data_IF_773333060015
#
_entry.id   IF_773333060015
#
_cell.length_a   1.000
_cell.length_b   1.000
_cell.length_c   1.000
_cell.angle_alpha   90.00
_cell.angle_beta   90.00
_cell.angle_gamma   90.00
#
_symmetry.space_group_name_H-M   'P 1'
#
loop_
_entity.id
_entity.type
_entity.pdbx_description
1 polymer ?
#
# COMPACT_ATOMS: atom_id res chain seq x y z
N UNK A 1 -76.66 -25.10 -11.17
CA UNK A 1 -75.72 -25.29 -10.03
C UNK A 1 -74.94 -26.28 -10.69
N UNK A 2 -73.61 -25.66 -11.06
CA UNK A 2 -72.13 -26.17 -10.15
C UNK A 2 -71.09 -24.64 -10.14
N UNK A 3 -70.14 -24.59 -9.58
CA UNK A 3 -69.64 -25.52 -8.35
C UNK A 3 -69.23 -24.71 -7.58
N UNK A 4 -69.41 -25.13 -5.90
CA UNK A 4 -68.48 -23.80 -4.66
C UNK A 4 -67.24 -23.36 -5.80
N UNK A 5 -66.71 -22.35 -5.24
CA UNK A 5 -65.61 -21.91 -5.06
C UNK A 5 -65.05 -21.84 -4.03
N UNK A 6 -63.67 -22.90 -3.85
CA UNK A 6 -63.41 -23.13 -2.98
C UNK A 6 -62.25 -21.93 -2.73
N UNK A 7 -62.39 -21.08 -1.91
CA UNK A 7 -61.30 -19.99 -1.73
C UNK A 7 -60.41 -20.70 -0.62
N UNK A 8 -59.28 -20.69 -1.22
CA UNK A 8 -57.87 -21.24 -0.52
C UNK A 8 -57.44 -20.32 0.33
N UNK A 9 -57.27 -20.43 1.56
CA UNK A 9 -56.56 -19.66 2.87
C UNK A 9 -55.40 -18.55 2.11
N UNK A 10 -55.24 -18.09 1.79
CA UNK A 10 -54.46 -16.69 1.89
C UNK A 10 -53.44 -16.69 3.69
N UNK A 11 -52.33 -16.74 3.01
CA UNK A 11 -51.31 -17.09 4.02
C UNK A 11 -51.07 -16.03 4.98
N UNK A 12 -50.90 -15.71 6.05
CA UNK A 12 -51.16 -14.72 6.67
C UNK A 12 -49.71 -14.09 6.21
N UNK A 13 -50.35 -12.50 6.20
CA UNK A 13 -49.00 -11.90 5.84
C UNK A 13 -48.19 -11.54 6.66
N UNK A 14 -46.69 -11.97 6.81
CA UNK A 14 -45.80 -11.72 7.12
C UNK A 14 -45.76 -11.08 7.95
N UNK A 15 -45.39 -10.43 9.55
CA UNK A 15 -45.22 -9.40 10.04
C UNK A 15 -44.24 -8.54 9.54
N UNK A 16 -44.55 -7.29 8.98
CA UNK A 16 -43.06 -6.16 8.42
C UNK A 16 -42.03 -6.41 9.65
N UNK A 17 -42.24 -6.25 10.82
CA UNK A 17 -40.88 -5.81 12.06
C UNK A 17 -40.38 -7.17 11.89
N UNK A 18 -41.25 -8.40 11.81
CA UNK A 18 -39.64 -9.81 11.51
C UNK A 18 -39.28 -9.82 10.48
N UNK A 19 -39.85 -9.71 9.66
CA UNK A 19 -38.92 -9.14 8.32
C UNK A 19 -37.49 -7.95 8.46
N UNK A 20 -38.12 -7.16 9.03
CA UNK A 20 -36.80 -6.47 9.26
C UNK A 20 -36.16 -6.52 10.49
N UNK A 21 -36.08 -7.33 11.56
CA UNK A 21 -35.40 -8.40 12.04
C UNK A 21 -34.11 -9.38 11.15
N UNK A 22 -34.88 -10.21 10.26
CA UNK A 22 -34.57 -11.20 9.95
C UNK A 22 -33.51 -10.59 8.93
N UNK A 23 -33.42 -9.10 8.43
CA UNK A 23 -33.01 -8.37 7.18
C UNK A 23 -31.51 -8.26 8.26
N UNK A 24 -31.97 -7.30 9.53
CA UNK A 24 -30.90 -7.18 10.54
C UNK A 24 -29.72 -8.54 11.09
N UNK A 25 -30.49 -9.11 11.35
CA UNK A 25 -29.47 -10.29 11.63
C UNK A 25 -28.85 -10.77 10.64
N UNK A 26 -28.93 -10.87 9.09
CA UNK A 26 -28.30 -11.20 8.39
C UNK A 26 -27.69 -10.41 7.27
N UNK A 27 -27.71 -8.80 8.07
CA UNK A 27 -26.76 -8.16 7.95
C UNK A 27 -25.34 -8.37 8.88
N UNK A 28 -25.86 -8.28 10.14
CA UNK A 28 -25.15 -8.47 10.85
C UNK A 28 -23.98 -9.80 10.77
N UNK A 29 -24.50 -10.62 10.54
CA UNK A 29 -23.92 -11.72 10.49
C UNK A 29 -22.41 -11.78 9.02
N UNK A 30 -23.03 -11.41 8.02
CA UNK A 30 -22.51 -10.42 6.90
C UNK A 30 -21.09 -9.90 7.57
N UNK A 31 -21.57 -8.50 8.20
CA UNK A 31 -20.50 -7.83 8.71
C UNK A 31 -19.60 -8.55 9.55
N UNK A 32 -20.01 -9.81 10.12
CA UNK A 32 -18.87 -10.43 11.44
C UNK A 32 -18.05 -11.49 10.19
N UNK A 33 -18.38 -11.83 8.98
CA UNK A 33 -18.37 -12.40 8.46
C UNK A 33 -17.10 -11.79 7.36
N UNK A 34 -17.58 -10.55 6.94
CA UNK A 34 -16.89 -9.83 6.69
C UNK A 34 -15.55 -9.51 7.28
N UNK A 35 -15.65 -9.04 8.84
CA UNK A 35 -14.44 -8.67 9.43
C UNK A 35 -13.62 -9.66 9.40
N UNK A 36 -14.13 -11.10 10.01
CA UNK A 36 -13.26 -12.18 9.81
C UNK A 36 -12.46 -12.45 9.02
N UNK A 37 -12.75 -12.37 7.61
CA UNK A 37 -12.40 -12.46 6.60
C UNK A 37 -10.92 -11.42 6.46
N UNK A 38 -11.13 -10.28 6.98
CA UNK A 38 -10.37 -9.69 6.93
C UNK A 38 -8.75 -9.48 8.26
N UNK A 39 -9.37 -9.71 9.22
CA UNK A 39 -9.00 -9.94 9.79
C UNK A 39 -7.68 -11.21 9.78
N UNK A 40 -8.25 -12.17 8.85
CA UNK A 40 -7.71 -13.32 8.17
C UNK A 40 -6.36 -12.69 7.38
N UNK A 41 -7.26 -12.21 6.35
CA UNK A 41 -6.14 -11.31 5.63
C UNK A 41 -5.10 -10.67 5.85
N UNK A 42 -5.28 -9.77 6.90
CA UNK A 42 -4.50 -8.81 7.65
C UNK A 42 -3.30 -10.00 8.35
N UNK A 43 -3.27 -10.82 9.08
CA UNK A 43 -2.47 -11.60 9.52
C UNK A 43 -2.02 -12.21 8.42
N UNK A 44 -2.61 -12.97 7.12
CA UNK A 44 -1.57 -13.98 6.05
C UNK A 44 -0.74 -12.53 6.00
N UNK A 45 -0.90 -11.51 5.38
CA UNK A 45 -0.01 -10.35 5.65
C UNK A 45 0.98 -9.80 6.38
N UNK A 46 0.85 -10.29 7.55
CA UNK A 46 1.79 -10.31 8.52
C UNK A 46 2.83 -11.13 8.29
N UNK A 47 2.37 -12.39 8.27
CA UNK A 47 3.54 -13.45 8.34
C UNK A 47 4.01 -13.33 6.81
N UNK A 48 3.72 -12.55 5.66
CA UNK A 48 4.13 -12.81 4.37
C UNK A 48 4.98 -11.69 4.81
N UNK A 49 5.19 -10.49 5.83
CA UNK A 49 6.36 -9.44 5.96
C UNK A 49 7.35 -10.03 6.83
N UNK A 50 6.73 -10.99 7.73
CA UNK A 50 8.21 -11.64 8.54
C UNK A 50 8.54 -12.00 8.08
N UNK A 51 8.05 -12.71 6.89
CA UNK A 51 8.69 -14.18 6.00
C UNK A 51 9.92 -13.57 5.38
N UNK A 52 9.82 -12.00 4.68
CA UNK A 52 10.75 -11.70 3.85
C UNK A 52 11.75 -10.31 4.93
N UNK A 53 11.36 -10.10 6.06
CA UNK A 53 12.39 -9.40 7.11
C UNK A 53 13.20 -10.32 7.45
N UNK A 54 12.67 -11.79 7.86
CA UNK A 54 13.63 -12.96 8.17
C UNK A 54 14.22 -13.46 7.29
N UNK A 55 13.96 -13.69 5.56
CA UNK A 55 14.99 -14.35 4.48
C UNK A 55 15.57 -13.01 4.09
N UNK A 56 15.28 -11.80 4.71
CA UNK A 56 16.34 -10.79 4.34
C UNK A 56 17.16 -10.35 6.22
N UNK A 57 17.69 -11.30 7.21
CA UNK A 57 18.59 -11.41 8.10
C UNK A 57 19.89 -11.42 7.64
N UNK A 58 20.54 -10.49 8.40
CA UNK A 58 22.19 -10.85 9.08
C UNK A 58 22.65 -12.17 9.86
N UNK A 59 22.97 -13.07 9.52
CA UNK A 59 24.13 -13.68 10.85
C UNK A 59 25.06 -12.39 11.11
N UNK A 60 24.68 -11.79 12.19
CA UNK A 60 25.68 -11.74 13.24
C UNK A 60 26.55 -12.42 13.73
N UNK A 61 28.06 -12.72 13.84
CA UNK A 61 28.78 -13.30 14.95
C UNK A 61 28.82 -12.23 16.29
N UNK A 62 28.22 -12.68 16.92
CA UNK A 62 28.10 -11.93 18.77
C UNK A 62 29.59 -12.58 18.80
N UNK A 63 30.80 -11.75 18.63
CA UNK A 63 31.96 -12.48 19.44
C UNK A 63 32.11 -10.94 20.80
N UNK A 64 31.75 -11.22 21.72
CA UNK A 64 32.44 -10.96 22.82
C UNK A 64 33.55 -9.49 23.12
N UNK A 65 33.27 -8.77 23.83
CA UNK A 65 33.70 -8.28 25.04
C UNK A 65 34.10 -6.69 24.93
N UNK A 66 34.31 -5.87 26.35
CA UNK A 66 34.08 -4.65 26.81
C UNK A 66 35.14 -3.71 26.14
N UNK A 67 34.61 -2.90 25.88
CA UNK A 67 36.08 -1.57 25.49
C UNK A 67 36.23 -0.85 26.75
N UNK A 68 37.13 -1.17 27.13
CA UNK A 68 38.28 -0.49 28.32
C UNK A 68 39.61 0.42 27.47
N UNK A 69 39.17 1.44 28.07
CA UNK A 69 39.55 2.96 27.68
C UNK A 69 41.07 2.94 27.15
N UNK A 70 41.20 4.11 26.30
CA UNK A 70 42.79 4.65 25.91
C UNK A 70 42.34 6.02 25.65
N UNK A 71 42.94 6.68 26.37
CA UNK A 71 43.06 8.26 25.78
C UNK A 71 44.05 8.53 25.09
N UNK A 72 45.03 9.40 24.33
CA UNK A 72 46.07 10.03 23.79
C UNK A 72 47.19 10.31 23.98
N UNK A 73 48.66 9.66 23.25
CA UNK A 73 49.35 11.32 23.00
C UNK A 73 50.32 10.24 21.87
N UNK A 74 50.87 11.51 21.74
CA UNK A 74 52.01 10.91 19.98
C UNK A 74 53.01 10.33 19.63
N UNK A 75 53.30 10.33 18.47
CA UNK A 75 54.47 10.80 17.99
C UNK A 75 55.10 9.98 16.70
N UNK A 76 55.26 10.58 15.53
CA UNK A 76 55.01 10.32 13.76
C UNK A 76 57.00 9.65 13.98
N UNK A 77 57.16 8.79 13.10
CA UNK A 77 58.52 8.66 12.10
C UNK A 77 58.21 7.49 11.22
N UNK A 78 59.05 7.55 9.66
CA UNK A 78 58.73 6.88 9.13
C UNK A 78 59.69 5.56 8.14
N UNK A 79 58.92 4.72 7.39
CA UNK A 79 60.16 4.49 6.13
C UNK A 79 60.48 2.61 6.35
N UNK A 80 60.22 1.77 5.26
CA UNK A 80 60.58 0.73 4.67
C UNK A 80 59.41 -1.09 5.35
N UNK A 81 59.52 -1.41 4.85
CA UNK A 81 59.26 -2.16 3.36
C UNK A 81 57.52 -2.45 2.54
N UNK A 82 57.96 -2.78 1.24
CA UNK A 82 57.07 -3.39 0.53
C UNK A 82 57.05 -4.98 1.01
N UNK A 83 56.28 -5.95 0.49
CA UNK A 83 55.20 -6.10 -0.38
C UNK A 83 53.63 -6.35 -0.44
N UNK A 84 53.12 -6.39 -1.34
CA UNK A 84 52.31 -7.18 -1.66
C UNK A 84 50.97 -6.74 -0.84
N UNK A 85 49.89 -6.18 -0.81
CA UNK A 85 48.91 -6.30 -0.51
C UNK A 85 47.88 -5.60 -1.54
N UNK A 86 47.79 -5.58 -2.72
CA UNK A 86 46.26 -4.94 -3.32
C UNK A 86 45.17 -4.81 -2.58
N UNK A 87 44.76 -3.99 -1.67
CA UNK A 87 44.04 -3.67 -0.68
C UNK A 87 42.88 -4.59 -2.02
N UNK A 88 42.77 -5.52 -1.28
CA UNK A 88 41.32 -6.55 -1.70
C UNK A 88 40.28 -5.62 -0.46
N UNK A 89 39.78 -4.14 -1.03
CA UNK A 89 38.55 -4.44 -0.94
C UNK A 89 38.00 -5.79 -1.86
N UNK A 90 38.15 -6.78 -0.99
CA UNK A 90 36.87 -7.71 -0.63
C UNK A 90 35.81 -6.65 -0.36
N UNK A 91 35.16 -5.84 -1.33
CA UNK A 91 33.44 -5.68 -1.65
C UNK A 91 33.30 -7.32 -1.49
N UNK A 92 32.45 -7.81 0.22
CA UNK A 92 32.04 -8.63 0.05
C UNK A 92 30.65 -7.32 0.19
N UNK A 93 30.06 -8.11 -1.29
CA UNK A 93 28.73 -7.09 -1.89
C UNK A 93 28.19 -7.13 -0.62
N UNK A 94 28.08 -5.89 0.32
CA UNK A 94 27.06 -5.77 1.07
C UNK A 94 25.47 -5.61 -0.05
N UNK A 95 24.76 -6.49 0.13
CA UNK A 95 23.59 -6.70 -0.38
C UNK A 95 22.93 -5.63 -0.21
N UNK A 96 22.70 -4.41 -0.74
CA UNK A 96 21.99 -3.29 -0.45
C UNK A 96 20.58 -3.70 -0.05
N UNK A 97 20.33 -3.57 0.65
CA UNK A 97 19.15 -4.32 1.84
C UNK A 97 17.95 -2.70 1.70
N UNK A 98 17.21 -2.38 0.95
CA UNK A 98 16.24 -1.65 1.11
C UNK A 98 15.56 -1.12 2.03
N UNK A 99 15.06 0.03 2.62
CA UNK A 99 14.10 0.30 3.67
C UNK A 99 12.69 -0.50 3.16
N UNK A 100 11.79 -1.09 3.83
CA UNK A 100 10.83 -1.68 3.29
C UNK A 100 9.69 -0.14 3.21
N UNK A 101 8.59 -0.46 2.42
CA UNK A 101 8.66 1.02 2.27
C UNK A 101 6.81 1.48 3.69
N UNK A 102 6.43 2.70 3.76
CA UNK A 102 5.66 3.13 4.72
C UNK A 102 4.39 2.21 4.28
N UNK A 103 3.34 2.16 5.73
CA UNK A 103 1.96 1.76 5.32
C UNK A 103 1.15 3.19 4.64
N UNK A 104 0.34 2.50 4.02
CA UNK A 104 0.03 3.28 2.80
C UNK A 104 -1.68 3.11 3.22
N UNK A 105 -2.02 4.19 3.67
CA UNK A 105 -3.47 4.56 3.99
C UNK A 105 -4.81 5.30 2.76
N UNK A 106 -4.34 5.23 1.65
CA UNK A 106 -5.10 5.31 -0.18
C UNK A 106 -5.04 6.90 -0.25
N UNK A 107 -4.17 7.79 0.14
CA UNK A 107 -3.73 9.32 0.23
C UNK A 107 -3.23 9.41 -1.32
N UNK A 108 -4.13 10.49 -1.75
CA UNK A 108 -3.59 10.53 -3.49
C UNK A 108 -2.28 10.37 -3.49
N UNK A 109 -2.01 12.40 -2.54
CA UNK A 109 -0.67 13.27 -2.91
C UNK A 109 0.36 11.83 -2.07
N UNK A 110 0.16 11.27 -1.34
CA UNK A 110 1.14 10.22 -1.15
C UNK A 110 1.65 8.64 -2.14
N UNK A 111 0.40 8.73 -3.07
CA UNK A 111 0.15 7.47 -3.80
C UNK A 111 1.51 7.22 -4.49
N UNK A 112 2.02 8.12 -5.32
CA UNK A 112 3.37 7.85 -6.43
C UNK A 112 4.80 7.79 -5.03
N UNK A 113 4.77 8.85 -4.23
CA UNK A 113 5.86 8.05 -3.68
C UNK A 113 5.58 6.75 -3.08
N UNK A 114 4.72 6.21 -2.68
CA UNK A 114 4.66 4.75 -2.07
C UNK A 114 4.74 3.91 -3.09
N UNK A 115 4.08 4.12 -4.32
CA UNK A 115 4.41 2.87 -5.04
C UNK A 115 5.97 2.61 -5.74
N UNK A 116 6.55 4.20 -5.95
CA UNK A 116 8.21 4.12 -6.37
C UNK A 116 9.00 3.61 -5.29
N UNK A 117 9.17 3.50 -3.97
CA UNK A 117 9.30 2.54 -2.70
C UNK A 117 8.88 1.41 -3.01
N UNK A 118 7.96 1.13 -3.23
CA UNK A 118 7.34 -0.84 -3.93
C UNK A 118 8.35 -1.03 -4.71
N UNK A 119 8.15 -0.19 -6.04
CA UNK A 119 9.15 -0.86 -6.85
C UNK A 119 10.51 -0.79 -6.79
N UNK A 120 11.31 0.22 -6.10
CA UNK A 120 12.45 0.35 -5.41
C UNK A 120 12.68 -1.07 -4.78
N UNK A 121 12.21 -1.44 -3.63
CA UNK A 121 12.41 -2.86 -2.86
C UNK A 121 12.56 -3.74 -4.25
N UNK A 122 11.56 -3.83 -4.80
CA UNK A 122 11.21 -5.43 -5.57
C UNK A 122 12.39 -5.14 -6.85
N UNK A 123 12.90 -3.91 -6.89
CA UNK A 123 14.56 -3.74 -7.96
C UNK A 123 15.64 -4.59 -7.18
N UNK A 124 15.79 -4.11 -5.77
CA UNK A 124 16.83 -4.48 -5.48
C UNK A 124 17.20 -5.83 -4.30
N UNK A 125 15.55 -6.35 -4.68
CA UNK A 125 15.73 -7.63 -3.89
C UNK A 125 14.74 -8.94 -4.78
N UNK A 126 15.36 -8.87 -5.75
CA UNK A 126 14.35 -9.95 -6.83
C UNK A 126 14.19 -10.97 -6.42
N UNK A 127 15.28 -11.52 -5.88
CA UNK A 127 15.12 -13.44 -5.38
C UNK A 127 13.88 -13.35 -4.14
N UNK A 128 13.80 -12.45 -3.97
CA UNK A 128 12.01 -12.37 -2.80
C UNK A 128 11.30 -12.24 -3.44
N UNK A 129 10.92 -12.09 -4.73
CA UNK A 129 9.63 -11.80 -5.48
C UNK A 129 9.83 -13.31 -7.17
N UNK A 130 9.43 -14.20 -6.92
CA UNK A 130 9.70 -15.16 -7.77
C UNK A 130 8.40 -15.16 -8.79
N UNK A 131 7.45 -14.86 -8.58
CA UNK A 131 6.32 -14.39 -9.06
C UNK A 131 5.44 -13.18 -9.08
N UNK A 132 4.98 -13.00 -9.87
CA UNK A 132 4.22 -11.99 -9.96
C UNK A 132 3.23 -11.42 -9.37
N UNK A 133 2.47 -12.88 -8.66
CA UNK A 133 1.39 -12.60 -7.24
C UNK A 133 1.73 -12.57 -6.15
N UNK A 134 3.53 -12.81 -5.83
CA UNK A 134 4.20 -12.43 -4.73
C UNK A 134 4.43 -11.30 -5.10
N UNK A 135 4.55 -10.15 -5.59
CA UNK A 135 4.41 -8.84 -5.75
C UNK A 135 3.46 -7.86 -5.08
N UNK A 136 2.35 -8.67 -6.21
CA UNK A 136 0.99 -7.59 -5.69
C UNK A 136 0.51 -8.15 -4.98
N UNK A 137 0.63 -9.53 -3.58
CA UNK A 137 0.13 -9.60 -2.70
C UNK A 137 1.32 -8.62 -1.03
N UNK A 138 2.64 -8.37 -1.83
CA UNK A 138 3.43 -7.51 -1.04
C UNK A 138 3.36 -6.42 -0.84
N UNK A 139 2.69 -5.51 -1.82
CA UNK A 139 2.16 -4.30 -2.02
C UNK A 139 0.92 -3.84 -1.73
N UNK A 140 -0.18 -5.10 -1.64
CA UNK A 140 -1.42 -5.31 -0.70
C UNK A 140 -0.86 -5.11 0.61
N UNK A 141 0.40 -5.85 0.94
CA UNK A 141 0.43 -5.86 2.54
C UNK A 141 0.77 -4.57 3.77
N UNK A 142 1.17 -3.51 2.75
CA UNK A 142 1.73 -2.30 2.94
C UNK A 142 0.22 -1.46 2.80
N UNK A 143 -0.74 -1.48 2.35
CA UNK A 143 -2.09 -1.07 2.58
C UNK A 143 -2.87 -0.99 3.39
N UNK A 144 -2.61 -0.85 4.33
CA UNK A 144 -3.53 -0.97 6.11
C UNK A 144 -4.54 0.16 6.24
N UNK A 145 -4.62 1.10 5.84
CA UNK A 145 -5.91 2.15 6.53
C UNK A 145 -6.60 3.05 4.84
N UNK A 146 -7.79 3.21 5.49
CA UNK A 146 -8.43 4.46 4.54
C UNK A 146 -8.67 3.97 3.34
N UNK A 147 -8.75 3.96 2.46
CA UNK A 147 -9.16 3.71 1.33
C UNK A 147 -8.02 2.24 0.22
N UNK A 148 -7.13 2.52 0.71
CA UNK A 148 -5.99 1.48 0.52
C UNK A 148 -6.47 -0.02 1.01
N UNK A 149 -6.93 -0.62 2.17
CA UNK A 149 -7.43 -1.24 2.74
C UNK A 149 -8.50 -1.51 2.39
N UNK A 150 -9.54 -1.04 2.16
CA UNK A 150 -10.52 -1.07 1.08
C UNK A 150 -10.54 -1.59 -0.42
N UNK A 151 -9.61 -1.27 -1.10
CA UNK A 151 -8.75 -1.57 -2.32
C UNK A 151 -7.97 -3.34 -2.19
N UNK A 152 -7.26 -3.73 -1.44
CA UNK A 152 -6.82 -4.84 -0.95
C UNK A 152 -7.35 -5.33 -0.74
N UNK A 153 -8.99 -5.80 0.27
CA UNK A 153 -9.64 -6.00 0.70
C UNK A 153 -10.26 -6.64 -0.75
N UNK A 154 -10.63 -6.05 -1.48
CA UNK A 154 -11.49 -5.83 -2.55
C UNK A 154 -10.80 -6.85 -3.23
N UNK A 155 -9.42 -6.55 -3.34
CA UNK A 155 -8.19 -7.30 -4.50
C UNK A 155 -7.94 -8.69 -4.06
N UNK A 156 -8.30 -9.40 -3.15
CA UNK A 156 -7.50 -10.61 -2.60
C UNK A 156 -9.14 -10.84 -2.41
N UNK A 157 -10.36 -10.79 -1.88
CA UNK A 157 -11.30 -11.19 -2.26
C UNK A 157 -11.82 -11.92 -3.85
N UNK A 158 -10.70 -10.88 -4.68
CA UNK A 158 -11.92 -11.88 -6.21
C UNK A 158 -11.08 -13.07 -6.44
N UNK A 159 -10.01 -13.64 -6.32
CA UNK A 159 -10.36 -14.77 -6.50
C UNK A 159 -11.53 -15.76 -5.89
N UNK A 160 -11.92 -15.80 -4.61
CA UNK A 160 -13.07 -16.22 -3.69
C UNK A 160 -14.12 -16.40 -4.94
N UNK A 161 -14.55 -14.86 -5.73
CA UNK A 161 -15.61 -15.22 -6.34
C UNK A 161 -15.76 -15.54 -7.54
N UNK A 162 -14.36 -15.54 -8.34
CA UNK A 162 -13.57 -15.52 -9.57
C UNK A 162 -13.59 -16.94 -10.05
N UNK A 163 -13.56 -17.89 -9.24
CA UNK A 163 -13.15 -19.83 -9.45
C UNK A 163 -11.27 -19.72 -9.27
N UNK A 164 -10.69 -18.89 -8.04
CA UNK A 164 -9.73 -18.87 -7.86
C UNK A 164 -8.74 -17.95 -8.96
N UNK A 165 -9.01 -17.49 -10.06
CA UNK A 165 -8.57 -15.84 -10.54
C UNK A 165 -8.38 -15.00 -9.96
N UNK A 166 -6.68 -14.68 -10.16
CA UNK A 166 -6.91 -13.12 -9.23
C UNK A 166 -7.33 -11.96 -9.98
N UNK A 167 -7.18 -11.29 -9.45
CA UNK A 167 -7.76 -9.69 -9.96
C UNK A 167 -6.67 -9.27 -11.42
N UNK A 168 -5.92 -9.28 -11.16
CA UNK A 168 -4.69 -8.66 -11.68
C UNK A 168 -3.68 -10.12 -11.99
N UNK A 169 -3.58 -10.44 -13.37
CA UNK A 169 -2.83 -11.38 -13.68
C UNK A 169 -1.05 -11.00 -13.62
N UNK A 170 -0.87 -9.75 -13.70
CA UNK A 170 0.72 -9.25 -13.76
C UNK A 170 0.65 -7.98 -13.00
N UNK A 171 1.70 -7.91 -12.39
CA UNK A 171 2.65 -6.10 -11.70
C UNK A 171 2.01 -5.46 -12.29
N UNK A 172 2.55 -5.25 -13.46
CA UNK A 172 2.24 -4.09 -14.70
C UNK A 172 0.59 -3.64 -14.34
N UNK A 173 -0.16 -4.52 -14.49
CA UNK A 173 -1.78 -4.33 -14.63
C UNK A 173 -2.39 -4.14 -13.49
N UNK A 174 -1.79 -4.56 -12.52
CA UNK A 174 -1.71 -3.70 -11.22
C UNK A 174 -1.42 -2.36 -10.45
N UNK A 175 -0.11 -1.94 -11.28
CA UNK A 175 0.19 -0.86 -11.30
C UNK A 175 0.12 0.50 -11.88
N UNK A 176 -1.09 -0.14 -12.91
CA UNK A 176 -1.59 0.56 -14.20
C UNK A 176 -3.05 1.48 -13.03
N UNK A 177 -3.55 0.29 -12.46
CA UNK A 177 -4.94 0.63 -11.37
C UNK A 177 -4.54 1.13 -10.74
N UNK A 178 -3.19 0.70 -9.66
CA UNK A 178 -2.76 1.81 -8.40
C UNK A 178 -3.04 3.00 -8.82
N UNK A 179 -2.06 3.19 -9.86
CA UNK A 179 -2.29 4.77 -10.42
C UNK A 179 -3.15 5.73 -10.82
N UNK A 180 -4.28 4.82 -11.00
CA UNK A 180 -5.36 5.65 -12.01
C UNK A 180 -6.09 5.73 -10.34
N UNK A 181 -6.21 4.99 -9.59
CA UNK A 181 -7.09 5.19 -8.18
C UNK A 181 -6.27 5.40 -7.00
N UNK A 182 -5.31 5.67 -6.95
CA UNK A 182 -4.64 6.51 -5.82
C UNK A 182 -3.78 7.82 -6.05
N UNK A 183 -2.76 7.87 -7.64
CA UNK A 183 -2.32 9.05 -8.14
C UNK A 183 -3.25 10.14 -8.48
N UNK A 184 -2.87 11.26 -8.33
CA UNK A 184 -3.48 12.80 -8.80
C UNK A 184 -3.58 12.33 -10.27
N UNK A 185 -5.11 12.40 -10.74
CA UNK A 185 -5.33 12.97 -12.61
C UNK A 185 -4.84 13.88 -12.19
N UNK A 186 -3.48 14.15 -13.21
CA UNK A 186 -2.88 15.22 -12.87
C UNK A 186 -3.75 16.55 -13.41
N UNK A 187 -3.11 17.62 -12.55
CA UNK A 187 -3.29 19.24 -12.28
C UNK A 187 -3.40 20.13 -13.46
N UNK A 188 -3.72 19.73 -14.86
CA UNK A 188 -3.65 20.55 -15.72
C UNK A 188 -5.09 21.24 -15.34
N UNK A 189 -6.04 20.49 -14.49
CA UNK A 189 -7.29 21.12 -14.43
C UNK A 189 -7.35 22.04 -13.24
N UNK A 190 -6.13 22.03 -12.43
CA UNK A 190 -5.84 23.28 -11.27
C UNK A 190 -5.42 24.22 -11.59
N UNK A 191 -3.99 24.31 -12.96
CA UNK A 191 -3.54 25.43 -13.05
C UNK A 191 -5.03 25.85 -13.82
N UNK A 192 -5.78 25.21 -14.95
CA UNK A 192 -6.43 25.67 -15.30
C UNK A 192 -7.74 27.30 -14.59
N UNK A 193 -7.98 26.92 -13.26
CA UNK A 193 -9.08 27.16 -12.56
C UNK A 193 -8.09 28.53 -11.84
N UNK A 194 -7.30 28.18 -11.59
CA UNK A 194 -6.22 29.34 -11.20
C UNK A 194 -5.92 30.50 -11.62
N UNK A 195 -6.25 30.34 -13.02
CA UNK A 195 -5.54 31.46 -14.26
C UNK A 195 -6.89 32.25 -13.85
N UNK A 196 -8.29 31.47 -14.23
CA UNK A 196 -9.75 32.22 -14.56
C UNK A 196 -9.99 33.31 -13.26
N UNK A 197 -9.36 32.92 -11.78
CA UNK A 197 -9.74 33.37 -10.84
C UNK A 197 -8.98 35.33 -10.88
N UNK A 198 -7.75 34.91 -10.44
CA UNK A 198 -6.84 36.30 -11.17
C UNK A 198 -7.15 37.45 -12.30
N UNK A 199 -7.94 37.25 -13.16
CA UNK A 199 -8.08 37.53 -14.43
C UNK A 199 -8.93 38.39 -13.63
N UNK A 200 -9.85 38.41 -13.07
CA UNK A 200 -10.96 39.21 -12.17
C UNK A 200 -10.71 40.52 -11.60
N UNK A 201 -9.54 41.02 -11.10
CA UNK A 201 -9.05 42.09 -10.57
C UNK A 201 -8.71 43.28 -11.02
N UNK A 202 -8.52 43.24 -12.38
CA UNK A 202 -7.92 44.48 -12.62
C UNK A 202 -9.14 45.73 -12.72
N UNK A 203 -9.28 45.99 -11.85
CA UNK A 203 -10.29 46.98 -11.34
C UNK A 203 -10.52 48.34 -12.51
N UNK A 204 -11.74 49.04 -12.35
CA UNK A 204 -12.10 50.24 -13.20
C UNK A 204 -11.39 51.30 -12.23
N UNK A 205 -10.15 51.69 -12.04
CA UNK A 205 -9.62 52.74 -11.59
C UNK A 205 -9.27 54.23 -12.95
N UNK A 206 -10.32 55.05 -12.43
CA UNK A 206 -10.74 55.95 -13.37
C UNK A 206 -9.77 56.56 -12.94
N UNK A 207 -8.66 57.35 -13.59
CA UNK A 207 -7.92 58.23 -13.23
C UNK A 207 -8.31 59.73 -13.77
N UNK A 208 -8.74 60.35 -12.30
CA UNK A 208 -9.39 61.87 -13.33
C UNK A 208 -7.88 62.91 -12.90
N UNK A 209 -8.29 63.46 -13.99
CA UNK A 209 -7.58 65.02 -14.16
C UNK A 209 -6.63 65.33 -14.02
N UNK A 210 -5.33 65.84 -15.28
CA UNK A 210 -4.49 66.50 -15.22
C UNK A 210 -4.50 67.17 -16.80
N UNK A 211 -4.76 68.85 -16.91
CA UNK A 211 -4.75 69.14 -18.35
C UNK A 211 -5.08 70.85 -18.37
N UNK A 212 -3.67 71.49 -18.45
CA UNK A 212 -3.78 72.79 -17.89
C UNK A 212 -4.64 73.69 -18.66
#
# INVERSE_FOLDING_TARGET
MPPASDVAPQDPAADPAQEAWRRLTTIEARLEHQDGQMAEIFNTFREFRLYLEQHNTPTVPRDSGPAAVQPADAAQTPAQSDPLSAQSFTRGGDRLRPAPPDSFDGEREKGRAFINSCDLYMSLTPDAFPDEQTRINWVLSYMKGGRAARFAARTLRHPNSHGGVPRFGTYAEFRTQFIAEFCPRDEKRKAATTFETSAYHQGSRSVPGSGL
#
